data_IF_128129669799
#
_entry.id   IF_128129669799
#
_cell.length_a   1.000
_cell.length_b   1.000
_cell.length_c   1.000
_cell.angle_alpha   90.00
_cell.angle_beta   90.00
_cell.angle_gamma   90.00
#
_symmetry.space_group_name_H-M   'P 1'
#
loop_
_entity.id
_entity.type
_entity.pdbx_description
1 polymer ?
#
# COMPACT_ATOMS: atom_id res chain seq x y z
N UNK A 1 -10.53 5.30 24.54
CA UNK A 1 -10.46 6.07 23.30
C UNK A 1 -9.27 5.66 22.29
N UNK A 2 -10.08 4.88 21.22
CA UNK A 2 -9.04 4.61 20.34
C UNK A 2 -8.40 5.61 19.53
N UNK A 3 -6.89 5.87 19.88
CA UNK A 3 -5.84 5.98 19.09
C UNK A 3 -5.69 5.74 18.29
N UNK A 4 -6.50 6.27 17.01
CA UNK A 4 -6.09 6.27 15.64
C UNK A 4 -4.16 6.45 15.43
N UNK A 5 -3.55 5.65 14.51
CA UNK A 5 -1.94 6.29 14.17
C UNK A 5 -1.98 7.54 13.77
N UNK A 6 -2.85 8.02 13.08
CA UNK A 6 -2.81 9.14 12.83
C UNK A 6 -3.91 10.22 12.79
N UNK A 7 -4.11 11.51 13.68
CA UNK A 7 -5.74 12.53 13.79
C UNK A 7 -6.27 12.02 12.32
N UNK A 8 -7.29 11.86 12.37
CA UNK A 8 -8.58 11.23 12.24
C UNK A 8 -8.72 12.69 10.82
N UNK A 9 -8.39 13.54 11.13
CA UNK A 9 -8.78 14.96 10.34
C UNK A 9 -7.78 14.71 9.06
N UNK A 10 -6.56 13.90 9.23
CA UNK A 10 -5.13 14.01 8.44
C UNK A 10 -5.62 12.82 7.03
N UNK A 11 -6.36 11.79 7.76
CA UNK A 11 -6.82 10.76 7.04
C UNK A 11 -8.08 11.20 6.00
N UNK A 12 -8.99 12.13 7.04
CA UNK A 12 -10.03 12.76 5.51
C UNK A 12 -9.37 13.60 4.71
N UNK A 13 -8.16 14.89 5.39
CA UNK A 13 -7.77 16.11 4.23
C UNK A 13 -7.06 14.97 3.12
N UNK A 14 -6.21 13.97 3.31
CA UNK A 14 -5.83 12.93 2.25
C UNK A 14 -6.41 12.35 1.32
N UNK A 15 -8.06 12.20 2.09
CA UNK A 15 -9.26 11.64 0.75
C UNK A 15 -9.05 9.99 0.45
N UNK A 16 -8.32 9.00 2.10
CA UNK A 16 -8.38 7.75 1.50
C UNK A 16 -9.50 7.18 1.73
N UNK A 17 -10.94 8.30 2.60
CA UNK A 17 -11.96 7.81 2.61
C UNK A 17 -12.95 7.67 1.23
N UNK A 18 -12.27 7.99 0.26
CA UNK A 18 -13.22 8.15 -0.74
C UNK A 18 -12.76 7.42 -1.78
N UNK A 19 -13.48 6.26 -1.94
CA UNK A 19 -13.41 5.14 -3.12
C UNK A 19 -14.26 5.68 -4.22
N UNK A 20 -14.82 4.70 -5.20
CA UNK A 20 -15.45 4.72 -6.77
C UNK A 20 -16.97 4.98 -6.37
N UNK A 21 -17.12 4.87 -8.06
CA UNK A 21 -18.78 4.72 -8.12
C UNK A 21 -19.04 3.08 -8.21
N UNK A 22 -18.05 2.38 -7.84
CA UNK A 22 -17.92 0.89 -8.06
C UNK A 22 -18.18 -0.21 -6.75
N UNK A 23 -18.69 -0.75 -6.96
CA UNK A 23 -18.50 -2.00 -5.37
C UNK A 23 -18.41 -3.41 -5.73
N UNK A 24 -17.64 -3.97 -5.21
CA UNK A 24 -17.51 -5.53 -5.61
C UNK A 24 -18.57 -6.21 -4.30
N UNK A 25 -18.47 -7.34 -4.00
CA UNK A 25 -19.30 -7.84 -3.18
C UNK A 25 -18.20 -8.07 -1.60
N UNK A 26 -16.78 -8.73 -2.06
CA UNK A 26 -16.24 -9.06 -1.67
C UNK A 26 -15.49 -7.20 -0.45
N UNK A 27 -15.90 -6.34 -1.16
CA UNK A 27 -15.67 -5.38 -0.59
C UNK A 27 -16.60 -4.54 0.27
N UNK A 28 -17.63 -4.89 0.23
CA UNK A 28 -19.04 -4.58 0.83
C UNK A 28 -19.05 -4.50 2.56
N UNK A 29 -18.17 -4.98 2.88
CA UNK A 29 -17.79 -4.79 4.46
C UNK A 29 -16.50 -4.30 4.76
N UNK A 30 -16.06 -3.44 3.94
CA UNK A 30 -15.17 -2.34 4.02
C UNK A 30 -15.79 -0.77 3.44
N UNK A 31 -16.75 -0.95 3.15
CA UNK A 31 -17.55 0.44 2.71
C UNK A 31 -18.99 1.03 3.99
N UNK A 32 -18.45 1.74 4.38
CA UNK A 32 -19.54 2.59 5.21
C UNK A 32 -20.84 3.10 4.71
N UNK A 33 -20.46 3.75 4.03
CA UNK A 33 -22.01 4.84 3.27
C UNK A 33 -21.55 4.96 2.06
N UNK A 34 -23.19 5.54 1.27
CA UNK A 34 -23.00 5.90 0.23
C UNK A 34 -23.09 7.60 -0.33
N UNK A 35 -22.20 8.19 -0.53
CA UNK A 35 -22.66 9.68 -0.92
C UNK A 35 -24.08 10.08 -1.93
N UNK A 36 -24.31 11.52 -1.96
CA UNK A 36 -25.30 11.58 -2.88
C UNK A 36 -24.20 11.58 -4.55
N UNK A 37 -23.69 11.50 -4.88
CA UNK A 37 -22.75 11.53 -6.25
C UNK A 37 -22.78 10.15 -6.83
N UNK A 38 -22.82 9.20 -5.59
CA UNK A 38 -22.86 7.79 -5.89
C UNK A 38 -21.61 7.43 -5.86
N UNK A 39 -20.26 8.10 -5.13
CA UNK A 39 -19.44 7.68 -4.10
C UNK A 39 -19.30 6.70 -3.53
N UNK A 40 -18.98 5.51 -3.28
CA UNK A 40 -18.28 4.72 -1.99
C UNK A 40 -17.68 5.50 -1.02
N UNK A 41 -18.18 5.43 0.18
CA UNK A 41 -17.30 5.74 1.36
C UNK A 41 -16.33 4.66 2.19
N UNK A 42 -15.14 4.10 2.48
CA UNK A 42 -14.71 3.60 2.97
C UNK A 42 -14.32 4.15 4.27
N UNK A 43 -14.73 3.24 5.28
CA UNK A 43 -14.49 2.91 6.62
C UNK A 43 -12.99 3.04 7.41
N UNK A 44 -12.65 4.68 7.35
CA UNK A 44 -11.03 4.69 8.20
C UNK A 44 -11.03 3.80 9.40
N UNK A 45 -11.88 3.41 10.38
CA UNK A 45 -11.31 2.38 11.41
C UNK A 45 -10.93 0.87 11.16
N UNK A 46 -11.38 0.34 10.05
CA UNK A 46 -10.69 -0.78 9.81
C UNK A 46 -9.47 -0.45 8.52
N UNK A 47 -9.34 1.20 8.59
CA UNK A 47 -8.34 1.09 7.50
C UNK A 47 -7.05 0.81 8.30
N UNK A 48 -6.93 1.61 9.85
CA UNK A 48 -6.63 1.78 11.14
C UNK A 48 -6.28 0.65 11.28
N UNK A 49 -7.07 -0.44 11.80
CA UNK A 49 -6.52 -1.49 12.06
C UNK A 49 -5.86 -2.58 11.47
N UNK A 50 -6.00 -2.36 9.67
CA UNK A 50 -5.58 -3.22 8.66
C UNK A 50 -4.20 -2.33 8.61
N UNK A 51 -3.89 -1.43 8.44
CA UNK A 51 -2.66 -0.62 8.41
C UNK A 51 -1.59 -1.30 9.82
N UNK A 52 -2.10 -1.74 10.84
CA UNK A 52 -1.41 -2.11 11.91
C UNK A 52 -1.17 -3.73 11.89
N UNK A 53 -2.20 -3.93 11.20
CA UNK A 53 -2.14 -5.48 11.10
C UNK A 53 -0.74 -5.77 9.91
N UNK A 54 -1.13 -4.92 8.97
CA UNK A 54 0.05 -4.97 7.51
C UNK A 54 1.55 -4.77 8.29
N UNK A 55 1.76 -3.66 9.58
CA UNK A 55 3.07 -2.76 10.02
C UNK A 55 3.09 -4.57 10.42
N UNK A 56 2.15 -4.84 11.86
CA UNK A 56 2.96 -6.01 12.66
C UNK A 56 3.36 -7.16 11.27
N UNK A 57 2.87 -7.86 10.24
CA UNK A 57 3.15 -8.58 9.34
C UNK A 57 4.77 -8.26 8.73
N UNK A 58 4.67 -7.32 8.16
CA UNK A 58 5.58 -6.84 7.29
C UNK A 58 6.81 -6.88 7.72
N UNK A 59 6.84 -6.03 9.61
CA UNK A 59 7.75 -6.14 10.05
C UNK A 59 8.84 -7.67 10.60
N UNK A 60 8.25 -8.43 10.54
CA UNK A 60 8.70 -9.81 10.61
C UNK A 60 9.76 -10.70 9.55
N UNK A 61 9.63 -9.90 8.91
CA UNK A 61 10.50 -10.11 7.26
C UNK A 61 11.26 -9.03 6.99
N UNK A 62 12.41 -9.81 6.42
CA UNK A 62 13.53 -9.14 6.57
C UNK A 62 13.64 -7.99 5.23
N UNK A 63 13.92 -6.69 5.29
CA UNK A 63 13.61 -5.70 4.35
C UNK A 63 14.18 -6.17 2.85
N UNK A 64 14.99 -6.78 2.61
CA UNK A 64 15.37 -6.81 1.51
C UNK A 64 14.70 -7.90 0.84
N UNK A 65 14.07 -8.71 1.60
CA UNK A 65 13.57 -9.58 0.63
C UNK A 65 11.34 -8.92 1.03
N UNK A 66 11.19 -7.94 1.21
CA UNK A 66 9.81 -7.21 0.74
C UNK A 66 9.94 -6.64 -0.66
N UNK A 67 8.63 -6.82 -1.72
CA UNK A 67 8.82 -6.36 -2.85
C UNK A 67 7.42 -5.00 -2.63
N UNK A 68 7.95 -3.46 -3.15
CA UNK A 68 6.62 -3.03 -3.32
C UNK A 68 6.26 -2.72 -4.60
N UNK A 69 5.60 -3.24 -4.99
CA UNK A 69 5.29 -2.81 -6.66
C UNK A 69 4.39 -1.25 -6.71
N UNK A 70 4.31 -0.44 -7.53
CA UNK A 70 3.53 0.51 -8.06
C UNK A 70 3.33 0.82 -9.72
N UNK A 71 2.39 0.11 -11.01
CA UNK A 71 2.71 0.85 -12.13
C UNK A 71 2.09 1.61 -12.30
N UNK A 72 0.39 2.32 -11.11
CA UNK A 72 0.29 3.96 -11.53
C UNK A 72 1.66 4.63 -10.94
N UNK A 73 1.47 5.73 -11.80
CA UNK A 73 2.35 7.12 -11.74
C UNK A 73 2.49 7.74 -10.59
N UNK A 74 1.03 7.97 -9.78
CA UNK A 74 0.60 8.39 -8.38
C UNK A 74 1.25 7.57 -6.95
N UNK A 75 1.63 6.34 -7.76
CA UNK A 75 2.03 5.43 -6.60
C UNK A 75 4.06 5.30 -6.66
N UNK A 76 4.10 5.77 -7.90
CA UNK A 76 5.85 5.22 -8.29
C UNK A 76 6.30 5.95 -7.73
N UNK A 77 6.53 7.51 -6.67
CA UNK A 77 7.19 8.26 -5.64
C UNK A 77 6.70 7.62 -4.41
N UNK A 78 5.68 7.64 -3.85
CA UNK A 78 5.48 6.46 -2.17
C UNK A 78 6.52 5.10 -2.40
N UNK A 79 6.25 4.68 -3.45
CA UNK A 79 6.97 3.55 -3.25
C UNK A 79 8.06 3.70 -3.17
N UNK A 80 8.52 3.91 -4.52
CA UNK A 80 9.90 4.50 -4.30
C UNK A 80 11.09 5.02 -2.95
N UNK A 81 10.15 6.28 -1.98
CA UNK A 81 10.35 6.56 -1.15
C UNK A 81 10.29 5.70 0.53
N UNK A 82 9.19 4.93 0.20
CA UNK A 82 8.98 4.19 1.47
C UNK A 82 10.42 2.58 0.95
N UNK A 83 10.51 2.55 -0.11
CA UNK A 83 11.78 1.78 0.05
C UNK A 83 13.52 2.48 0.31
N UNK A 84 13.82 3.20 0.03
CA UNK A 84 14.48 4.28 0.46
C UNK A 84 14.24 4.36 1.79
N UNK A 85 13.43 4.39 2.62
CA UNK A 85 13.34 4.66 3.83
C UNK A 85 13.50 3.14 5.20
N UNK A 86 12.79 2.19 4.55
CA UNK A 86 12.20 1.20 5.01
C UNK A 86 13.55 0.19 4.61
N UNK A 87 14.63 0.38 3.54
CA UNK A 87 15.16 -0.59 3.23
C UNK A 87 14.78 -1.55 1.91
N UNK A 88 13.31 -1.73 1.99
CA UNK A 88 12.37 -2.59 0.94
C UNK A 88 12.97 -2.31 -0.23
N UNK A 89 13.13 -3.68 -1.18
CA UNK A 89 13.12 -3.11 -2.56
C UNK A 89 11.84 -3.08 -3.78
N UNK A 90 11.86 -1.91 -4.12
CA UNK A 90 10.83 -1.40 -4.92
C UNK A 90 10.96 -1.37 -6.21
N UNK A 91 10.03 -1.27 -6.92
CA UNK A 91 9.70 -1.58 -8.69
C UNK A 91 8.28 -0.48 -9.11
N UNK A 92 9.48 1.38 -9.23
CA UNK A 92 8.35 1.67 -9.17
C UNK A 92 8.47 1.61 -11.66
N UNK A 93 6.80 1.53 -11.79
CA UNK A 93 6.33 1.54 -12.77
C UNK A 93 6.13 0.27 -13.35
N UNK A 94 6.59 0.16 -14.66
CA UNK A 94 6.39 -1.25 -15.37
C UNK A 94 7.26 -2.53 -14.59
N UNK A 95 6.31 -3.51 -14.18
CA UNK A 95 6.71 -4.98 -14.04
C UNK A 95 7.05 -5.85 -14.92
N UNK A 96 8.48 -6.34 -14.98
CA UNK A 96 8.71 -6.98 -16.17
C UNK A 96 8.62 -7.95 -15.97
N UNK A 97 7.87 -8.99 -16.80
CA UNK A 97 7.28 -10.69 -16.53
C UNK A 97 8.62 -11.38 -16.74
N UNK A 98 9.03 -12.08 -15.41
CA UNK A 98 9.52 -12.88 -14.78
C UNK A 98 10.79 -12.37 -14.09
N UNK A 99 10.62 -11.47 -13.67
CA UNK A 99 11.03 -11.10 -12.62
C UNK A 99 11.13 -11.78 -11.40
N UNK A 100 10.16 -12.59 -10.91
CA UNK A 100 10.27 -13.48 -9.54
C UNK A 100 10.22 -14.58 -9.94
N UNK A 101 9.81 -15.10 -11.56
CA UNK A 101 9.65 -16.56 -11.93
C UNK A 101 11.11 -17.30 -13.00
N UNK A 102 11.73 -16.40 -13.18
CA UNK A 102 12.87 -16.53 -14.49
C UNK A 102 14.23 -16.35 -14.11
N UNK A 103 15.08 -17.00 -13.47
CA UNK A 103 16.53 -16.92 -12.89
C UNK A 103 17.36 -16.20 -13.83
N UNK A 104 16.86 -16.67 -15.00
CA UNK A 104 17.92 -15.81 -16.30
C UNK A 104 17.80 -14.19 -16.68
N UNK A 105 17.07 -14.13 -15.69
CA UNK A 105 16.84 -12.42 -16.25
C UNK A 105 17.34 -11.31 -15.15
N UNK A 106 17.84 -10.68 -15.19
CA UNK A 106 19.42 -9.19 -14.73
C UNK A 106 18.89 -9.28 -13.67
N UNK A 107 17.28 -8.63 -12.91
CA UNK A 107 16.63 -8.12 -12.44
C UNK A 107 15.67 -9.22 -11.27
N UNK A 108 16.50 -10.77 -11.46
CA UNK A 108 15.49 -11.73 -10.77
C UNK A 108 15.71 -11.13 -9.41
N UNK A 109 14.19 -12.03 -8.62
CA UNK A 109 14.52 -11.69 -7.16
C UNK A 109 13.17 -12.80 -6.99
N UNK A 110 13.44 -13.33 -5.55
CA UNK A 110 12.80 -14.05 -4.59
C UNK A 110 12.59 -13.12 -3.59
N UNK A 111 11.52 -12.32 -3.33
CA UNK A 111 11.04 -11.72 -2.34
C UNK A 111 10.18 -13.02 -1.18
N UNK A 112 10.16 -12.81 0.08
CA UNK A 112 9.16 -13.63 0.96
C UNK A 112 7.89 -12.90 0.97
N UNK A 113 7.52 -11.47 0.76
CA UNK A 113 6.50 -10.62 0.84
C UNK A 113 6.54 -9.62 -0.53
N UNK A 114 5.04 -9.78 -1.12
CA UNK A 114 4.79 -8.76 -1.86
C UNK A 114 4.15 -7.85 -1.41
N UNK A 115 4.10 -6.78 -1.95
CA UNK A 115 3.13 -5.35 -1.48
C UNK A 115 2.60 -4.44 -2.76
N UNK A 116 0.84 -4.84 -2.75
CA UNK A 116 0.89 -4.30 -4.26
C UNK A 116 0.22 -3.30 -3.69
N UNK A 117 0.06 -2.10 -4.99
CA UNK A 117 -0.50 -0.95 -4.81
C UNK A 117 -1.85 -1.09 -5.55
N UNK A 118 -2.01 -1.29 -6.76
CA UNK A 118 -3.54 -1.79 -7.28
C UNK A 118 -3.55 -3.45 -7.62
N UNK A 119 -4.91 -3.99 -7.17
CA UNK A 119 -4.42 -5.36 -7.27
C UNK A 119 -5.27 -5.46 -9.25
N UNK A 120 -5.56 -4.72 -9.49
CA UNK A 120 -5.65 -4.32 -11.02
C UNK A 120 -4.43 -3.69 -11.83
N UNK A 121 -3.82 -2.69 -11.50
CA UNK A 121 -3.05 -2.52 -12.20
C UNK A 121 -1.87 -3.59 -12.39
N UNK A 122 -1.43 -3.69 -11.40
CA UNK A 122 -0.13 -4.69 -10.43
C UNK A 122 -0.61 -6.22 -11.00
N UNK A 123 -1.30 -6.79 -11.46
CA UNK A 123 -2.21 -8.29 -11.88
C UNK A 123 -0.77 -9.16 -11.98
N UNK A 124 0.09 -8.35 -12.95
CA UNK A 124 1.33 -9.22 -13.18
C UNK A 124 2.34 -9.60 -12.30
N UNK A 125 2.45 -8.51 -11.28
CA UNK A 125 2.75 -9.17 -10.11
C UNK A 125 2.46 -9.84 -8.88
N UNK A 126 1.46 -9.78 -8.83
CA UNK A 126 0.15 -11.05 -8.66
C UNK A 126 0.05 -12.45 -9.10
N UNK A 127 0.50 -12.08 -10.39
CA UNK A 127 0.59 -13.73 -10.92
C UNK A 127 1.06 -14.45 -10.61
N UNK A 128 2.34 -13.81 -10.72
CA UNK A 128 4.07 -14.11 -10.71
C UNK A 128 4.11 -14.44 -9.11
N UNK A 129 3.90 -13.99 -7.83
CA UNK A 129 3.72 -13.81 -6.49
C UNK A 129 2.67 -15.24 -6.40
N UNK A 130 1.70 -15.65 -7.00
CA UNK A 130 0.96 -16.83 -6.66
C UNK A 130 1.56 -18.23 -7.02
N UNK A 131 2.05 -17.85 -8.57
CA UNK A 131 3.24 -19.15 -8.77
C UNK A 131 4.31 -19.65 -8.02
N UNK A 132 4.40 -18.77 -7.13
CA UNK A 132 5.79 -19.32 -6.21
C UNK A 132 5.27 -19.28 -4.68
N UNK A 133 4.11 -18.56 -4.44
CA UNK A 133 3.44 -18.81 -3.27
C UNK A 133 3.46 -18.00 -2.21
N UNK A 134 3.79 -16.63 -2.57
CA UNK A 134 4.55 -15.24 -1.46
C UNK A 134 3.05 -14.68 -1.19
N UNK A 135 3.37 -14.92 0.25
CA UNK A 135 1.88 -13.85 0.70
C UNK A 135 1.85 -12.30 0.02
N UNK A 136 0.77 -11.83 -0.10
CA UNK A 136 0.23 -10.92 -1.07
C UNK A 136 -0.48 -10.04 0.32
N UNK A 137 -0.28 -8.53 0.61
CA UNK A 137 -0.39 -7.33 0.89
C UNK A 137 -0.88 -6.30 -0.44
N UNK A 138 -2.04 -5.97 -0.19
CA UNK A 138 -2.51 -4.75 -1.10
C UNK A 138 -3.34 -3.65 -0.46
N UNK A 139 -3.26 -2.95 -1.68
CA UNK A 139 -4.17 -1.55 -1.09
C UNK A 139 -5.08 -1.66 -2.24
N UNK A 140 -6.70 -1.69 -1.65
CA UNK A 140 -7.35 -2.18 -2.39
C UNK A 140 -8.39 -1.06 -2.15
N UNK A 141 -9.02 -0.67 -3.31
CA UNK A 141 -10.49 0.32 -3.34
C UNK A 141 -11.34 -0.50 -3.53
N UNK A 142 -12.70 0.41 -3.85
CA UNK A 142 -13.80 -0.55 -3.57
C UNK A 142 -14.35 -1.03 -4.73
N UNK A 143 -13.73 -1.10 -5.83
CA UNK A 143 -14.03 -1.80 -7.38
C UNK A 143 -12.77 -2.62 -6.78
N UNK A 144 -11.75 -3.03 -6.23
CA UNK A 144 -10.89 -3.93 -6.45
C UNK A 144 -11.87 -5.49 -5.92
N UNK A 145 -11.08 -6.76 -6.48
CA UNK A 145 -11.75 -8.01 -5.69
C UNK A 145 -10.36 -8.19 -4.84
N UNK A 146 -10.86 -8.94 -4.03
CA UNK A 146 -9.38 -9.60 -2.45
C UNK A 146 -9.65 -11.12 -3.14
N UNK A 147 -9.49 -11.42 -4.37
CA UNK A 147 -8.84 -12.86 -4.94
C UNK A 147 -7.74 -12.48 -4.31
N UNK A 148 -7.11 -13.71 -4.36
CA UNK A 148 -5.30 -13.79 -3.88
C UNK A 148 -4.87 -12.61 -2.94
N UNK A 149 -5.73 -11.82 -2.61
CA UNK A 149 -5.11 -10.95 -1.61
C UNK A 149 -4.92 -11.63 0.09
N UNK A 150 -4.06 -11.76 0.82
CA UNK A 150 -3.95 -12.31 2.36
C UNK A 150 -4.53 -11.35 3.02
N UNK A 151 -3.70 -9.79 2.82
CA UNK A 151 -3.11 -8.91 3.58
C UNK A 151 -4.63 -7.64 3.08
N UNK A 152 -5.45 -7.50 3.31
CA UNK A 152 -5.95 -6.25 2.53
C UNK A 152 -5.96 -4.78 3.04
N UNK A 153 -5.32 -4.05 1.99
CA UNK A 153 -5.76 -2.82 3.51
C UNK A 153 -6.99 -2.02 2.70
N UNK A 154 -8.01 -1.41 3.15
CA UNK A 154 -9.14 -0.81 2.07
C UNK A 154 -8.66 1.06 2.35
N UNK A 155 -8.51 1.44 1.28
CA UNK A 155 -7.82 2.50 0.84
C UNK A 155 -8.14 3.07 -0.55
N UNK A 156 -8.16 4.83 -0.41
CA UNK A 156 -8.25 5.15 -1.41
C UNK A 156 -6.69 5.15 -2.49
N UNK A 157 -6.36 3.57 -4.00
CA UNK A 157 -5.43 3.85 -4.67
C UNK A 157 -5.00 4.93 -5.77
N UNK A 158 -5.95 5.51 -5.69
CA UNK A 158 -6.27 6.61 -7.03
C UNK A 158 -5.58 7.94 -6.72
N UNK A 159 -5.78 8.23 -5.23
CA UNK A 159 -5.42 9.31 -4.94
C UNK A 159 -3.91 9.85 -4.66
N UNK A 160 -2.98 10.92 -5.16
CA UNK A 160 -1.84 11.17 -5.18
C UNK A 160 -1.13 10.94 -3.14
N UNK A 161 -2.14 12.21 -2.42
CA UNK A 161 -2.05 12.56 -0.98
C UNK A 161 -2.67 11.09 -0.53
N UNK A 162 -3.42 10.46 -0.38
CA UNK A 162 -3.94 9.23 0.03
C UNK A 162 -2.60 7.81 -0.06
N UNK A 163 -2.11 7.85 -1.46
CA UNK A 163 -1.06 6.86 -1.43
C UNK A 163 0.60 7.21 -0.74
N UNK A 164 0.38 8.65 -0.53
CA UNK A 164 1.32 9.30 0.11
C UNK A 164 1.02 9.11 1.27
N UNK A 165 0.09 9.36 1.82
CA UNK A 165 0.33 9.18 3.43
C UNK A 165 0.37 7.67 3.92
N UNK A 166 -0.62 7.14 2.91
CA UNK A 166 -0.31 5.25 3.73
C UNK A 166 0.61 4.16 3.48
N UNK A 167 1.27 5.04 2.35
CA UNK A 167 3.04 4.63 1.98
C UNK A 167 3.62 4.84 3.24
N UNK A 168 3.41 6.53 3.84
CA UNK A 168 3.67 6.89 4.75
C UNK A 168 3.56 6.72 6.12
N UNK A 169 2.62 6.12 7.05
CA UNK A 169 2.24 5.43 8.12
C UNK A 169 2.88 4.35 7.73
N UNK A 170 2.43 2.91 6.91
CA UNK A 170 3.04 1.89 6.44
C UNK A 170 4.68 1.86 7.07
N UNK A 171 5.46 2.64 6.49
CA UNK A 171 6.85 2.92 6.93
C UNK A 171 7.12 2.85 8.21
N UNK A 172 6.57 4.23 8.65
CA UNK A 172 6.77 4.31 9.84
C UNK A 172 6.15 3.23 11.01
N UNK A 173 4.60 2.35 10.63
CA UNK A 173 4.59 1.31 11.65
C UNK A 173 5.82 0.16 11.43
N UNK A 174 6.15 -0.42 10.09
CA UNK A 174 7.07 -1.03 10.12
C UNK A 174 8.63 -0.93 10.86
N UNK A 175 9.34 0.33 10.81
CA UNK A 175 10.28 0.89 11.66
C UNK A 175 9.94 0.72 12.67
N UNK A 176 8.69 1.34 13.57
CA UNK A 176 8.29 0.92 14.71
C UNK A 176 8.45 -0.49 15.57
N UNK A 177 7.49 -1.22 14.58
CA UNK A 177 7.37 -2.42 15.25
C UNK A 177 9.17 -3.23 15.05
N UNK A 178 10.03 -2.91 14.03
CA UNK A 178 11.45 -3.28 14.04
C UNK A 178 12.28 -2.74 15.17
N UNK A 179 11.82 -1.77 15.85
CA UNK A 179 12.28 -1.00 17.24
C UNK A 179 13.25 -0.09 16.94
N UNK A 180 13.62 -0.02 15.04
CA UNK A 180 14.39 1.52 14.81
C UNK A 180 14.30 2.46 15.16
N UNK A 181 12.51 2.86 15.28
CA UNK A 181 12.22 3.93 16.42
C UNK A 181 11.50 3.47 17.24
N UNK A 182 11.77 4.63 18.56
CA UNK A 182 11.60 4.25 19.97
C UNK A 182 10.12 5.26 20.02
N UNK A 183 9.75 5.76 19.59
CA UNK A 183 8.21 6.68 19.06
C UNK A 183 7.73 7.00 17.66
N UNK A 184 6.51 6.62 17.78
CA UNK A 184 6.03 7.33 16.66
C UNK A 184 6.22 8.59 15.96
N UNK A 185 6.65 8.97 17.02
CA UNK A 185 6.82 11.16 16.83
C UNK A 185 8.22 11.30 16.32
N UNK A 186 9.56 10.16 16.51
CA UNK A 186 10.62 10.45 16.10
C UNK A 186 10.88 10.12 14.29
N UNK A 187 9.69 9.73 13.87
CA UNK A 187 9.57 9.73 12.20
C UNK A 187 10.21 10.86 11.51
N UNK A 188 11.30 11.12 11.07
CA UNK A 188 11.58 12.63 10.54
C UNK A 188 11.04 13.20 9.18
N UNK A 189 10.72 12.02 8.67
CA UNK A 189 10.53 12.42 7.16
C UNK A 189 9.27 12.75 6.61
N UNK A 190 8.97 13.67 6.12
CA UNK A 190 7.59 14.95 5.91
C UNK A 190 7.02 13.65 5.09
N UNK A 191 5.56 13.73 5.15
CA UNK A 191 4.68 12.96 3.91
C UNK A 191 4.65 13.71 2.81
N UNK A 192 5.16 14.78 2.76
CA UNK A 192 5.30 15.85 1.42
C UNK A 192 6.44 14.95 0.05
N UNK A 193 7.06 14.61 1.05
CA UNK A 193 8.57 13.29 0.16
C UNK A 193 7.36 12.47 -0.33
N UNK A 194 6.85 11.83 -0.04
CA UNK A 194 5.91 10.56 -0.97
C UNK A 194 4.94 11.03 -1.75
N UNK A 195 4.58 12.41 -1.65
CA UNK A 195 3.70 13.17 -2.43
C UNK A 195 4.47 13.12 -4.03
N UNK A 196 4.11 12.58 -5.04
CA UNK A 196 4.17 12.93 -6.28
C UNK A 196 4.14 14.21 -6.41
N UNK A 197 4.95 15.09 -7.24
CA UNK A 197 5.35 16.57 -7.44
C UNK A 197 4.87 16.41 -8.95
N UNK A 198 3.58 16.81 -9.37
CA UNK A 198 3.64 17.16 -10.99
C UNK A 198 4.50 18.67 -11.84
N UNK A 199 5.23 18.15 -12.00
CA UNK A 199 6.45 18.96 -12.91
C UNK A 199 5.73 18.99 -14.43
N UNK A 200 5.41 20.23 -14.63
CA UNK A 200 4.19 20.17 -15.66
C UNK A 200 5.56 20.73 -16.77
N UNK A 201 5.93 19.21 -17.29
CA UNK A 201 6.56 19.77 -18.48
C UNK A 201 5.61 20.19 -19.61
#
# INVERSE_FOLDING_TARGET
>A
MEEYLVPLDQYLAAGVHIGTQQKTQDMKRFIYRVRQDGLYVLDVRKTDERLRVAGKFLAKFDPENILAVSVRLYGQKPVKKFGDVTGVRSIPGRFLPGTMTNPQVKNFMEPDVLIVTDPRADHQAMKEAIEIGIPIVALVDTENFLSYVDVAIPTNNKGRKALALIYWILAREILYNRKEIESREDFKVPVEDFEMRIIRT
#
